data_IF_912913040253
#
_entry.id   IF_912913040253
#
_cell.length_a   1.000
_cell.length_b   1.000
_cell.length_c   1.000
_cell.angle_alpha   90.00
_cell.angle_beta   90.00
_cell.angle_gamma   90.00
#
_symmetry.space_group_name_H-M   'P 1'
#
loop_
_entity.id
_entity.type
_entity.pdbx_description
1 polymer ?
#
# COMPACT_ATOMS: atom_id res chain seq x y z
N UNK A 1 -21.97 -1.65 23.67
CA UNK A 1 -23.64 -1.54 22.88
C UNK A 1 -23.71 0.23 23.01
N UNK A 2 -24.30 0.70 21.62
CA UNK A 2 -24.76 1.84 21.97
C UNK A 2 -26.22 2.11 21.89
N UNK A 3 -27.18 2.75 22.79
CA UNK A 3 -28.25 2.35 23.52
C UNK A 3 -29.17 2.60 22.54
N UNK A 4 -29.13 2.25 21.66
CA UNK A 4 -30.04 2.24 20.49
C UNK A 4 -31.78 1.97 20.54
N UNK A 5 -32.34 1.51 22.08
CA UNK A 5 -33.91 1.62 22.38
C UNK A 5 -33.97 2.97 22.99
N UNK A 6 -33.23 3.66 23.54
CA UNK A 6 -33.37 5.06 23.78
C UNK A 6 -33.64 6.10 22.10
N UNK A 7 -32.87 5.94 21.79
CA UNK A 7 -32.89 6.58 20.53
C UNK A 7 -34.34 6.26 19.24
N UNK A 8 -33.96 4.94 19.10
CA UNK A 8 -35.07 3.95 18.51
C UNK A 8 -36.49 4.75 18.99
N UNK A 9 -37.10 4.91 20.33
CA UNK A 9 -38.11 5.13 21.20
C UNK A 9 -38.21 7.06 20.67
N UNK A 10 -37.03 7.61 21.21
CA UNK A 10 -36.84 9.08 20.77
C UNK A 10 -37.13 9.52 19.25
N UNK A 11 -37.46 8.80 18.26
CA UNK A 11 -37.16 8.91 17.06
C UNK A 11 -38.79 8.31 16.32
N UNK A 12 -39.57 7.57 16.73
CA UNK A 12 -40.76 7.37 16.77
C UNK A 12 -41.78 8.67 16.07
N UNK A 13 -41.23 9.61 17.44
CA UNK A 13 -42.51 10.54 16.75
C UNK A 13 -41.57 12.03 16.24
N UNK A 14 -41.01 11.88 15.47
CA UNK A 14 -40.75 13.09 14.78
C UNK A 14 -41.18 12.57 13.03
N UNK A 15 -40.90 13.95 12.86
CA UNK A 15 -41.81 14.11 11.01
C UNK A 15 -40.50 13.57 9.97
N UNK A 16 -39.48 13.68 10.47
CA UNK A 16 -37.94 13.44 9.30
C UNK A 16 -38.03 12.22 9.64
N UNK A 17 -38.94 10.83 9.87
CA UNK A 17 -38.77 9.34 10.50
C UNK A 17 -38.04 9.03 9.05
N UNK A 18 -38.04 9.17 8.19
CA UNK A 18 -37.90 8.15 6.77
C UNK A 18 -36.12 8.72 6.40
N UNK A 19 -36.04 9.86 6.53
CA UNK A 19 -34.27 10.24 6.79
C UNK A 19 -33.51 9.29 7.76
N UNK A 20 -34.59 9.57 9.04
CA UNK A 20 -33.38 8.64 9.82
C UNK A 20 -33.17 6.80 9.88
N UNK A 21 -34.59 6.49 9.17
CA UNK A 21 -34.61 5.07 8.74
C UNK A 21 -33.20 4.99 7.62
N UNK A 22 -33.25 5.85 6.57
CA UNK A 22 -32.03 5.43 5.58
C UNK A 22 -31.07 5.51 6.45
N UNK A 23 -30.45 6.48 6.93
CA UNK A 23 -29.26 6.51 7.58
C UNK A 23 -29.05 5.37 8.56
N UNK A 24 -30.09 4.89 9.59
CA UNK A 24 -30.19 3.72 10.04
C UNK A 24 -29.51 2.00 9.74
N UNK A 25 -30.27 2.20 8.47
CA UNK A 25 -29.84 1.49 7.54
C UNK A 25 -28.98 0.81 7.10
N UNK A 26 -27.86 2.06 6.62
CA UNK A 26 -26.46 2.38 6.38
C UNK A 26 -25.35 2.59 6.82
N UNK A 27 -25.76 2.95 8.49
CA UNK A 27 -25.25 3.17 9.68
C UNK A 27 -24.81 1.81 10.55
N UNK A 28 -25.70 1.19 10.84
CA UNK A 28 -26.37 0.44 11.91
C UNK A 28 -26.75 1.46 13.66
N UNK A 29 -26.70 2.33 13.20
CA UNK A 29 -26.95 3.12 14.15
C UNK A 29 -27.97 4.15 13.96
N UNK A 30 -28.53 5.09 14.76
CA UNK A 30 -29.47 6.08 14.33
C UNK A 30 -28.78 7.59 14.72
N UNK A 31 -28.52 8.41 13.95
CA UNK A 31 -27.97 9.63 13.88
C UNK A 31 -28.50 10.30 15.13
N UNK A 32 -27.66 11.17 15.97
CA UNK A 32 -28.43 11.79 17.15
C UNK A 32 -29.30 13.54 16.71
N UNK A 33 -28.21 14.04 15.68
CA UNK A 33 -28.50 15.27 14.99
C UNK A 33 -28.20 14.67 13.77
N UNK A 34 -29.46 14.76 12.97
CA UNK A 34 -29.36 14.39 11.25
C UNK A 34 -28.63 15.82 10.44
N UNK A 35 -28.94 16.79 10.74
CA UNK A 35 -28.46 18.02 9.95
C UNK A 35 -27.08 17.82 9.51
N UNK A 36 -26.25 17.35 10.21
CA UNK A 36 -24.70 17.48 10.35
C UNK A 36 -24.47 15.99 8.70
N UNK A 37 -25.71 15.27 8.96
CA UNK A 37 -25.79 14.17 7.93
C UNK A 37 -25.95 14.13 6.77
N UNK A 38 -27.18 15.47 6.81
CA UNK A 38 -27.38 16.13 5.70
C UNK A 38 -26.69 17.13 4.87
N UNK A 39 -25.81 17.54 5.99
CA UNK A 39 -25.36 18.72 5.27
C UNK A 39 -23.77 17.80 4.74
N UNK A 40 -23.41 16.27 5.00
CA UNK A 40 -22.78 15.35 4.43
C UNK A 40 -22.91 14.84 3.37
N UNK A 41 -24.10 14.98 2.80
CA UNK A 41 -24.21 14.53 1.52
C UNK A 41 -24.33 16.24 0.22
N UNK A 42 -24.70 17.40 1.01
CA UNK A 42 -24.36 18.34 0.02
C UNK A 42 -23.11 18.60 -0.50
N UNK A 43 -23.15 18.36 -1.65
CA UNK A 43 -22.05 18.55 -2.64
C UNK A 43 -21.58 20.38 -2.73
N UNK A 44 -20.58 20.70 -2.90
CA UNK A 44 -20.11 22.10 -3.41
C UNK A 44 -20.71 22.87 -4.27
N UNK A 45 -21.33 22.27 -5.43
CA UNK A 45 -22.14 23.03 -5.81
C UNK A 45 -23.23 23.29 -5.91
N UNK A 46 -23.98 22.63 -4.77
CA UNK A 46 -25.43 22.76 -4.00
C UNK A 46 -25.70 23.69 -2.86
N UNK A 47 -24.44 24.10 -2.45
CA UNK A 47 -24.49 25.00 -1.07
C UNK A 47 -24.97 25.99 -0.49
N UNK A 48 -25.72 25.50 0.71
CA UNK A 48 -26.36 26.30 0.99
C UNK A 48 -25.93 27.32 1.96
N UNK A 49 -26.84 28.73 2.02
CA UNK A 49 -26.33 29.41 3.40
C UNK A 49 -26.97 29.14 4.34
N UNK A 50 -26.53 28.81 5.99
CA UNK A 50 -26.54 28.90 7.17
C UNK A 50 -27.57 30.35 7.57
N UNK A 51 -28.16 30.26 8.57
CA UNK A 51 -29.18 31.30 9.50
C UNK A 51 -28.01 32.35 9.34
N UNK A 52 -26.53 31.86 9.91
CA UNK A 52 -25.20 32.81 10.12
C UNK A 52 -24.47 33.27 8.88
N UNK A 53 -25.34 32.83 7.51
CA UNK A 53 -25.21 33.88 6.49
C UNK A 53 -23.28 32.41 5.68
N UNK A 54 -23.55 31.86 6.41
CA UNK A 54 -22.51 30.95 5.95
C UNK A 54 -22.55 29.85 4.97
N UNK A 55 -21.55 29.56 3.94
CA UNK A 55 -21.60 28.33 3.07
C UNK A 55 -21.90 27.19 3.42
N UNK A 56 -22.27 26.30 3.66
CA UNK A 56 -22.92 24.97 4.28
C UNK A 56 -22.69 24.18 3.01
N UNK A 57 -21.40 23.28 2.98
CA UNK A 57 -20.83 22.19 1.79
C UNK A 57 -20.65 20.89 2.82
N UNK A 58 -20.33 19.97 2.27
CA UNK A 58 -19.41 18.72 3.05
C UNK A 58 -17.76 19.06 3.01
N UNK A 59 -17.41 19.98 2.73
CA UNK A 59 -15.93 19.97 2.56
C UNK A 59 -15.19 20.08 3.92
N UNK A 60 -15.61 20.81 4.86
CA UNK A 60 -15.30 20.98 5.71
C UNK A 60 -15.30 19.42 6.93
N UNK A 61 -16.75 18.61 6.30
CA UNK A 61 -16.65 17.38 6.98
C UNK A 61 -16.36 16.57 6.49
N UNK A 62 -15.31 16.49 4.56
CA UNK A 62 -14.43 15.54 4.12
C UNK A 62 -12.67 15.50 4.94
N UNK A 63 -12.58 16.99 5.01
CA UNK A 63 -11.11 17.29 5.73
C UNK A 63 -10.93 16.53 7.34
N UNK A 64 -12.51 16.85 8.15
CA UNK A 64 -12.24 16.31 8.98
C UNK A 64 -12.45 14.58 8.70
N UNK A 65 -12.76 14.10 8.35
CA UNK A 65 -13.38 12.74 8.41
C UNK A 65 -12.47 12.11 7.30
N UNK A 66 -11.09 12.36 6.46
CA UNK A 66 -10.27 11.87 5.65
C UNK A 66 -9.31 11.50 7.37
N UNK A 67 -8.93 12.47 7.99
CA UNK A 67 -8.02 12.33 9.21
C UNK A 67 -8.86 11.21 10.09
N UNK A 68 -9.47 11.20 10.19
CA UNK A 68 -10.64 10.26 11.31
C UNK A 68 -11.16 8.79 10.81
N UNK A 69 -10.84 8.43 9.66
CA UNK A 69 -11.05 7.59 8.67
C UNK A 69 -9.95 7.06 8.39
N UNK A 70 -8.58 7.83 8.33
CA UNK A 70 -7.14 7.20 8.34
C UNK A 70 -6.73 6.40 9.41
N UNK A 71 -6.93 7.45 10.52
CA UNK A 71 -6.87 6.65 12.23
C UNK A 71 -8.05 5.58 12.57
N UNK A 72 -9.02 5.35 12.13
CA UNK A 72 -9.79 4.53 12.49
C UNK A 72 -9.75 3.08 11.96
N UNK A 73 -8.82 3.04 10.29
CA UNK A 73 -8.35 1.99 9.50
C UNK A 73 -6.67 1.46 10.13
N UNK A 74 -6.26 2.50 10.27
CA UNK A 74 -5.05 2.65 10.99
C UNK A 74 -5.15 1.31 12.29
N UNK A 75 -6.15 1.95 13.63
CA UNK A 75 -6.40 0.99 14.50
C UNK A 75 -6.97 -0.69 13.76
N UNK A 76 -7.95 -0.66 13.30
CA UNK A 76 -8.08 -1.63 12.80
C UNK A 76 -7.12 -2.79 12.04
N UNK A 77 -6.58 -2.11 11.47
CA UNK A 77 -5.37 -3.13 10.41
C UNK A 77 -4.39 -3.15 11.35
N UNK A 78 -4.10 -2.37 12.15
CA UNK A 78 -2.67 -2.82 13.33
C UNK A 78 -3.24 -4.03 13.92
N UNK A 79 -4.50 -4.21 14.56
CA UNK A 79 -5.20 -4.98 15.23
C UNK A 79 -5.48 -5.98 14.83
N UNK A 80 -5.80 -6.30 13.64
CA UNK A 80 -6.12 -7.22 12.43
C UNK A 80 -4.83 -7.65 12.17
N UNK A 81 -3.76 -7.37 12.04
CA UNK A 81 -2.29 -8.04 11.41
C UNK A 81 -1.46 -7.80 12.59
N UNK A 82 -1.92 -8.71 13.46
CA UNK A 82 -0.53 -8.60 14.58
C UNK A 82 0.46 -9.62 14.00
N UNK A 83 1.91 -8.90 14.46
CA UNK A 83 3.26 -9.05 14.08
C UNK A 83 4.09 -8.60 12.14
N UNK A 84 2.55 -8.10 11.68
CA UNK A 84 3.17 -7.09 10.36
C UNK A 84 4.13 -6.11 9.97
N UNK A 85 4.65 -6.02 9.94
CA UNK A 85 5.73 -4.86 9.87
C UNK A 85 5.18 -3.16 9.04
N UNK A 86 5.81 -2.09 9.67
CA UNK A 86 4.66 -0.99 9.37
C UNK A 86 4.60 -0.36 8.03
N UNK A 87 5.47 -0.97 7.06
CA UNK A 87 5.31 -0.78 5.51
C UNK A 87 4.37 -1.98 4.87
N UNK A 88 3.77 -2.77 5.43
CA UNK A 88 2.61 -3.73 5.27
C UNK A 88 1.27 -3.13 5.61
N UNK A 89 1.19 -2.63 6.85
CA UNK A 89 0.25 -1.73 7.46
C UNK A 89 -0.19 -0.41 7.03
N UNK A 90 0.63 0.22 6.46
CA UNK A 90 1.00 1.26 5.38
C UNK A 90 0.19 1.40 4.58
N UNK A 91 0.70 -0.04 3.96
CA UNK A 91 -0.20 -0.06 1.95
C UNK A 91 -1.02 -0.34 2.18
N UNK A 92 -1.70 -1.39 3.60
CA UNK A 92 -3.04 -2.19 3.64
C UNK A 92 -4.26 -0.50 3.75
N UNK A 93 -3.10 0.33 5.05
CA UNK A 93 -4.38 1.48 5.06
C UNK A 93 -4.52 2.30 3.91
N UNK A 94 -3.69 2.66 3.33
CA UNK A 94 -3.95 3.27 1.73
C UNK A 94 -4.59 2.57 1.38
N UNK A 95 -4.40 1.62 0.74
CA UNK A 95 -5.45 0.58 -0.40
C UNK A 95 -6.79 0.45 0.29
N UNK A 96 -7.04 0.85 1.60
CA UNK A 96 -8.69 0.55 1.78
C UNK A 96 -9.04 2.33 1.85
N UNK A 97 -8.34 2.92 2.09
CA UNK A 97 -8.66 4.40 2.25
C UNK A 97 -8.38 5.07 0.46
N UNK A 98 -7.53 4.67 0.17
CA UNK A 98 -7.88 5.12 -1.29
C UNK A 98 -9.05 5.23 -1.92
N UNK A 99 -9.06 6.12 -2.92
CA UNK A 99 -10.20 7.31 -3.70
C UNK A 99 -10.78 6.13 -4.57
N UNK A 100 -10.42 5.28 -5.18
CA UNK A 100 -11.01 4.65 -6.23
C UNK A 100 -12.41 3.25 -5.01
N UNK A 101 -11.59 2.58 -3.85
CA UNK A 101 -12.02 2.26 -3.22
C UNK A 101 -13.10 2.96 -2.29
N UNK A 102 -13.25 4.18 -2.00
CA UNK A 102 -13.57 5.14 -1.08
C UNK A 102 -15.45 5.02 -1.78
N UNK A 103 -14.89 5.42 -3.27
CA UNK A 103 -15.91 5.85 -4.29
C UNK A 103 -17.08 4.01 -4.41
N UNK A 104 -16.14 2.89 -4.69
CA UNK A 104 -17.09 1.67 -4.95
C UNK A 104 -17.64 1.60 -3.56
N UNK A 105 -17.09 1.49 -2.27
CA UNK A 105 -17.84 1.42 -1.00
C UNK A 105 -19.14 2.51 -1.08
N UNK A 106 -19.04 3.63 -1.49
CA UNK A 106 -19.77 4.66 -1.37
C UNK A 106 -20.89 4.69 -2.22
N UNK A 107 -21.05 3.94 -3.61
CA UNK A 107 -22.16 2.98 -4.01
C UNK A 107 -22.71 2.18 -3.76
N UNK A 108 -21.97 1.00 -3.39
CA UNK A 108 -21.99 -0.13 -2.56
C UNK A 108 -22.99 0.53 -1.39
N UNK A 109 -22.89 1.14 -0.38
CA UNK A 109 -23.89 1.17 1.06
C UNK A 109 -25.01 2.26 0.33
N UNK A 110 -24.80 2.46 -0.99
CA UNK A 110 -26.17 3.31 -1.35
C UNK A 110 -26.03 4.50 -1.15
N UNK A 111 -24.93 5.36 -0.66
CA UNK A 111 -24.73 7.04 -0.56
C UNK A 111 -24.73 8.21 -1.72
N UNK A 112 -24.70 7.14 -2.62
CA UNK A 112 -24.66 7.55 -4.05
C UNK A 112 -25.71 8.24 -4.03
N UNK A 113 -26.41 7.54 -4.38
CA UNK A 113 -28.57 7.91 -4.26
C UNK A 113 -28.35 9.00 -3.07
N UNK A 114 -28.30 9.52 -2.23
CA UNK A 114 -28.70 10.25 -1.64
C UNK A 114 -27.40 11.71 -1.28
N UNK A 115 -26.55 11.66 -2.32
CA UNK A 115 -25.64 12.65 -2.29
C UNK A 115 -26.36 13.92 -3.26
N UNK A 116 -26.61 15.27 -2.88
CA UNK A 116 -27.40 16.39 -3.68
C UNK A 116 -26.37 17.40 -3.89
N UNK A 117 -26.60 17.36 -5.21
CA UNK A 117 -25.90 18.31 -6.32
C UNK A 117 -26.24 19.05 -7.71
N UNK A 118 -26.19 19.96 -8.32
CA UNK A 118 -26.64 20.07 -9.38
C UNK A 118 -26.27 19.88 -10.50
N UNK A 119 -27.44 19.75 -11.65
CA UNK A 119 -26.81 18.71 -12.99
C UNK A 119 -25.80 19.16 -13.67
N UNK A 120 -25.29 20.34 -13.84
CA UNK A 120 -24.84 21.51 -14.64
C UNK A 120 -23.15 20.46 -14.49
N UNK A 121 -23.17 19.58 -13.36
CA UNK A 121 -21.40 19.47 -13.23
C UNK A 121 -21.23 17.83 -13.27
N UNK A 122 -22.32 17.20 -14.24
CA UNK A 122 -22.18 15.54 -14.26
C UNK A 122 -20.81 14.98 -14.90
N UNK A 123 -20.22 15.78 -15.51
CA UNK A 123 -19.03 15.20 -16.54
C UNK A 123 -17.53 14.64 -15.57
N UNK A 124 -17.35 15.44 -14.71
CA UNK A 124 -16.14 14.69 -13.97
C UNK A 124 -16.99 14.08 -12.52
N UNK A 125 -17.85 13.02 -12.28
CA UNK A 125 -17.88 12.53 -11.12
C UNK A 125 -17.36 11.50 -10.38
N UNK A 126 -16.19 11.41 -10.70
CA UNK A 126 -15.75 10.50 -10.17
C UNK A 126 -14.91 10.36 -8.54
N UNK A 127 -15.56 11.75 -8.18
CA UNK A 127 -14.22 12.51 -6.82
C UNK A 127 -15.87 12.50 -5.27
N UNK A 128 -16.89 12.95 -6.45
CA UNK A 128 -18.01 12.91 -5.32
C UNK A 128 -18.07 12.21 -4.17
N UNK A 129 -18.74 10.96 -5.31
CA UNK A 129 -18.90 9.75 -3.62
C UNK A 129 -17.70 9.36 -2.70
N UNK A 130 -16.16 9.53 -3.19
CA UNK A 130 -15.25 9.39 -2.33
C UNK A 130 -15.46 10.38 -0.98
N UNK A 131 -15.78 11.82 -1.64
CA UNK A 131 -15.39 12.70 -0.75
C UNK A 131 -17.02 12.72 0.32
N UNK A 132 -18.01 12.34 -0.30
CA UNK A 132 -19.08 12.01 0.59
C UNK A 132 -18.94 11.15 1.36
N UNK A 133 -18.49 10.30 1.38
CA UNK A 133 -18.05 8.93 2.05
C UNK A 133 -17.21 9.65 3.51
N UNK A 134 -16.00 10.14 3.10
CA UNK A 134 -15.14 10.98 4.35
C UNK A 134 -16.18 12.36 4.65
N UNK A 135 -16.58 12.59 4.13
CA UNK A 135 -17.65 13.83 4.99
C UNK A 135 -19.15 12.72 5.80
N UNK A 136 -19.03 11.88 5.51
CA UNK A 136 -20.27 10.99 6.12
C UNK A 136 -19.28 10.70 7.24
N UNK A 137 -17.91 10.14 7.69
CA UNK A 137 -17.39 9.96 8.40
C UNK A 137 -16.94 10.86 9.33
N UNK A 138 -16.72 12.04 8.20
CA UNK A 138 -16.55 12.92 9.62
C UNK A 138 -17.87 13.88 10.28
N UNK A 139 -19.09 13.49 9.88
CA UNK A 139 -21.09 13.49 10.36
C UNK A 139 -20.73 12.54 11.43
N UNK A 140 -20.24 11.35 11.78
CA UNK A 140 -20.44 10.13 12.88
C UNK A 140 -19.36 10.91 13.62
N UNK A 141 -18.41 11.26 13.14
CA UNK A 141 -17.30 11.06 14.67
C UNK A 141 -17.98 12.42 15.18
N UNK A 142 -18.37 13.73 14.95
CA UNK A 142 -19.14 15.21 15.30
C UNK A 142 -20.91 14.03 16.31
N UNK A 143 -21.41 13.57 15.55
CA UNK A 143 -22.71 13.17 16.21
C UNK A 143 -22.31 11.93 17.59
N UNK A 144 -21.58 10.88 17.64
CA UNK A 144 -21.16 10.00 18.13
C UNK A 144 -19.75 9.78 18.38
N UNK A 145 -19.00 10.35 18.15
CA UNK A 145 -17.47 10.05 18.85
C UNK A 145 -16.60 9.03 18.01
N UNK A 146 -15.15 8.85 17.75
CA UNK A 146 -14.55 7.61 17.33
C UNK A 146 -15.00 6.33 17.42
N UNK A 147 -15.26 5.88 18.53
CA UNK A 147 -16.03 4.68 18.22
C UNK A 147 -17.37 4.20 17.96
N UNK A 148 -17.76 5.43 17.53
CA UNK A 148 -18.97 5.27 16.06
C UNK A 148 -18.30 4.76 14.99
N UNK A 149 -17.15 5.96 14.74
CA UNK A 149 -16.50 5.83 13.52
C UNK A 149 -16.11 4.50 13.00
N UNK A 150 -15.49 4.16 14.39
CA UNK A 150 -14.79 2.30 14.55
C UNK A 150 -15.84 1.06 13.98
N UNK A 151 -16.73 1.58 14.69
CA UNK A 151 -17.59 0.41 14.57
C UNK A 151 -18.43 0.44 13.54
N UNK A 152 -18.72 1.63 12.96
CA UNK A 152 -19.01 1.72 11.06
C UNK A 152 -18.32 1.42 10.52
N UNK A 153 -16.81 1.94 10.55
CA UNK A 153 -16.17 0.96 9.57
C UNK A 153 -15.76 -0.53 9.51
N UNK A 154 -15.86 -1.09 10.62
CA UNK A 154 -15.25 -2.29 11.18
C UNK A 154 -16.15 -3.24 10.79
N UNK A 155 -17.69 -2.86 11.21
CA UNK A 155 -18.55 -4.02 11.13
C UNK A 155 -19.44 -3.64 10.01
N UNK A 156 -19.35 -2.49 9.26
CA UNK A 156 -20.53 -2.30 8.18
C UNK A 156 -19.67 -1.95 6.98
N UNK A 157 -18.38 -1.34 6.88
CA UNK A 157 -17.38 -1.03 5.93
C UNK A 157 -17.05 -2.40 5.73
N UNK A 158 -15.88 -2.84 6.56
CA UNK A 158 -14.92 -3.81 6.24
C UNK A 158 -15.52 -5.39 6.26
N UNK A 159 -16.01 -5.25 7.49
CA UNK A 159 -16.93 -6.44 7.60
C UNK A 159 -18.30 -7.14 6.64
N UNK A 160 -18.73 -6.22 5.35
CA UNK A 160 -19.27 -6.92 4.56
C UNK A 160 -18.98 -6.28 3.21
N UNK A 161 -17.69 -5.13 3.06
CA UNK A 161 -17.97 -5.31 1.72
C UNK A 161 -15.62 -5.17 1.18
N UNK A 162 -15.12 -5.40 2.30
CA UNK A 162 -14.25 -5.45 1.88
C UNK A 162 -13.48 -6.49 2.29
N UNK A 163 -12.76 -7.30 2.01
CA UNK A 163 -12.18 -8.88 1.88
C UNK A 163 -10.31 -8.21 2.47
N UNK A 164 -10.15 -8.02 3.72
CA UNK A 164 -8.67 -7.46 4.15
C UNK A 164 -7.83 -8.29 3.71
N UNK A 165 -7.51 -9.94 3.32
CA UNK A 165 -6.91 -10.40 3.49
C UNK A 165 -6.82 -10.53 1.68
N UNK A 166 -7.80 -10.09 1.21
CA UNK A 166 -7.89 -10.23 -0.60
C UNK A 166 -6.75 -8.63 -0.56
N UNK A 167 -7.01 -7.68 -0.47
CA UNK A 167 -6.47 -6.38 -0.48
C UNK A 167 -4.93 -5.93 -0.01
N UNK A 168 -4.96 -6.99 1.20
CA UNK A 168 -3.34 -6.87 1.58
C UNK A 168 -2.31 -7.54 0.81
N UNK A 169 -2.99 -9.04 0.14
CA UNK A 169 -2.32 -9.90 -0.51
C UNK A 169 -2.08 -9.19 -2.11
N UNK A 170 -2.57 -7.86 -2.67
CA UNK A 170 -2.78 -7.26 -4.22
C UNK A 170 -1.66 -6.58 -4.53
N UNK A 171 -0.54 -6.20 -4.00
CA UNK A 171 0.98 -6.17 -4.44
C UNK A 171 2.23 -6.16 -3.35
N UNK A 172 2.25 -6.92 -3.87
CA UNK A 172 3.74 -7.24 -3.79
C UNK A 172 4.95 -6.47 -4.35
N UNK A 173 5.04 -5.41 -3.77
CA UNK A 173 6.22 -4.10 -4.75
C UNK A 173 7.56 -4.98 -4.46
N UNK A 174 7.15 -5.85 -6.05
CA UNK A 174 8.36 -6.70 -5.85
C UNK A 174 9.97 -5.47 -5.84
N UNK A 175 9.65 -4.90 -6.96
CA UNK A 175 10.74 -3.66 -7.06
C UNK A 175 11.79 -3.27 -5.99
N UNK A 176 10.72 -2.29 -5.08
CA UNK A 176 10.94 -2.27 -3.43
C UNK A 176 11.58 -3.60 -2.85
N UNK A 177 10.96 -5.09 -3.21
CA UNK A 177 12.09 -5.91 -2.08
C UNK A 177 13.60 -6.02 -2.83
N UNK A 178 13.18 -5.88 -4.19
CA UNK A 178 14.65 -6.55 -4.70
C UNK A 178 15.56 -5.23 -4.11
N UNK A 179 15.02 -4.31 -4.42
CA UNK A 179 16.61 -3.04 -4.08
C UNK A 179 16.97 -3.39 -2.60
N UNK A 180 15.42 -3.77 -1.41
CA UNK A 180 16.26 -3.88 -0.32
C UNK A 180 17.20 -4.57 -0.30
N UNK A 181 16.79 -6.08 -0.94
CA UNK A 181 17.75 -7.00 -0.82
C UNK A 181 19.06 -7.00 -1.45
N UNK A 182 19.31 -6.02 -2.50
CA UNK A 182 20.24 -5.72 -3.64
C UNK A 182 20.98 -4.44 -2.01
N UNK A 183 20.45 -4.16 -1.68
CA UNK A 183 21.06 -2.87 -0.74
C UNK A 183 21.46 -3.59 0.35
N UNK A 184 21.21 -4.54 1.19
CA UNK A 184 21.27 -5.51 2.24
C UNK A 184 22.56 -6.42 1.81
N UNK A 185 22.54 -6.91 0.68
CA UNK A 185 23.49 -7.73 -0.14
C UNK A 185 24.95 -7.31 -0.80
N UNK A 186 24.50 -5.66 -0.56
CA UNK A 186 26.01 -5.01 -1.39
C UNK A 186 25.84 -5.41 -2.84
N UNK A 187 24.21 -5.64 -3.64
CA UNK A 187 24.72 -5.93 -5.05
C UNK A 187 24.26 -4.93 -5.72
N UNK A 188 24.95 -4.68 -6.98
CA UNK A 188 24.23 -3.35 -7.68
C UNK A 188 23.09 -4.19 -8.48
N UNK A 189 22.41 -3.19 -8.82
CA UNK A 189 20.87 -3.85 -9.41
C UNK A 189 20.45 -2.62 -10.57
N UNK A 190 20.45 -2.51 -11.51
CA UNK A 190 19.70 -1.81 -12.41
C UNK A 190 18.62 -2.35 -13.41
N UNK A 191 17.55 -1.45 -14.13
CA UNK A 191 16.15 -1.72 -14.77
C UNK A 191 16.17 -0.86 -16.07
N UNK A 192 16.46 -1.68 -17.00
CA UNK A 192 16.56 -1.09 -18.32
C UNK A 192 15.23 -1.13 -18.89
N UNK A 193 14.86 -0.30 -19.88
CA UNK A 193 13.40 -0.23 -20.66
C UNK A 193 14.52 -1.11 -22.22
N UNK A 194 13.70 -2.13 -22.46
CA UNK A 194 14.66 -2.92 -23.62
C UNK A 194 12.90 -2.31 -24.82
N UNK A 195 11.77 -2.47 -24.54
CA UNK A 195 11.08 -1.81 -25.48
C UNK A 195 9.76 -1.38 -25.15
N UNK A 196 9.63 -0.41 -26.36
CA UNK A 196 8.15 -0.23 -25.79
C UNK A 196 7.37 -0.08 -27.13
N UNK A 197 6.06 -0.65 -27.25
CA UNK A 197 5.02 -0.86 -27.95
C UNK A 197 3.62 -0.73 -27.64
N UNK A 198 2.67 -1.29 -28.55
CA UNK A 198 1.99 -1.22 -28.80
C UNK A 198 0.88 -2.42 -28.86
N UNK A 199 -0.02 -2.88 -27.84
CA UNK A 199 -0.72 -4.27 -28.10
C UNK A 199 -1.86 -4.33 -29.27
N UNK A 200 -2.27 -5.56 -29.20
CA UNK A 200 -3.20 -5.20 -30.62
C UNK A 200 -4.87 -4.13 -29.72
N UNK A 201 -5.13 -4.04 -29.14
CA UNK A 201 -5.85 -2.42 -28.67
C UNK A 201 -5.25 -1.22 -28.96
N UNK A 202 -4.08 -1.16 -29.85
CA UNK A 202 -3.49 0.53 -29.57
C UNK A 202 -3.23 0.60 -27.76
N UNK A 203 -3.09 -0.23 -27.07
CA UNK A 203 -2.44 0.17 -25.50
C UNK A 203 -0.97 0.20 -25.78
N UNK A 204 -0.59 1.39 -24.96
CA UNK A 204 1.16 1.02 -24.51
C UNK A 204 1.39 -0.19 -23.94
N UNK A 205 2.55 -0.71 -23.97
CA UNK A 205 2.84 -2.08 -23.60
C UNK A 205 4.50 -1.60 -23.46
N UNK A 206 5.21 -1.99 -22.40
CA UNK A 206 6.52 -1.29 -21.76
C UNK A 206 7.07 -3.03 -21.54
N UNK A 207 8.50 -3.34 -21.45
CA UNK A 207 9.16 -4.28 -21.58
C UNK A 207 10.50 -3.83 -21.05
N UNK A 208 10.56 -4.54 -19.96
CA UNK A 208 12.07 -3.91 -18.56
C UNK A 208 12.64 -5.33 -18.48
N UNK A 209 13.88 -5.20 -18.12
CA UNK A 209 15.04 -6.02 -17.69
C UNK A 209 15.39 -5.64 -16.44
N UNK A 210 15.59 -6.54 -15.51
CA UNK A 210 16.52 -6.43 -14.24
C UNK A 210 17.64 -7.18 -14.53
N UNK A 211 18.84 -5.98 -14.34
CA UNK A 211 20.34 -6.73 -14.29
C UNK A 211 20.69 -6.65 -12.86
N UNK A 212 21.06 -7.84 -12.32
CA UNK A 212 22.05 -8.17 -11.27
C UNK A 212 23.59 -8.31 -11.26
N UNK A 213 24.11 -6.86 -10.49
CA UNK A 213 25.69 -7.30 -11.44
C UNK A 213 26.01 -7.15 -12.89
N UNK A 214 25.41 -6.69 -13.38
CA UNK A 214 25.39 -6.69 -15.00
C UNK A 214 24.52 -8.07 -15.72
N UNK A 215 24.19 -8.98 -14.61
CA UNK A 215 23.77 -10.23 -15.47
C UNK A 215 21.64 -10.56 -15.20
N UNK A 216 21.32 -10.83 -16.36
CA UNK A 216 20.10 -10.60 -16.60
C UNK A 216 19.16 -11.71 -15.58
N UNK A 217 18.73 -11.19 -14.84
CA UNK A 217 17.80 -11.29 -13.92
C UNK A 217 16.65 -11.50 -13.39
N UNK A 218 15.90 -11.07 -15.01
CA UNK A 218 14.87 -11.42 -15.04
C UNK A 218 14.11 -10.04 -16.18
N UNK A 219 13.10 -10.59 -17.39
CA UNK A 219 12.34 -9.15 -18.12
C UNK A 219 10.63 -9.43 -17.22
N UNK A 220 10.11 -8.33 -17.73
CA UNK A 220 8.54 -8.11 -17.50
C UNK A 220 8.04 -7.46 -18.03
N UNK A 221 6.76 -7.39 -18.90
CA UNK A 221 5.90 -6.91 -19.38
C UNK A 221 5.24 -6.14 -18.42
N UNK A 222 4.39 -4.76 -18.84
CA UNK A 222 2.92 -4.18 -17.98
C UNK A 222 2.93 -2.96 -19.29
N UNK A 223 1.57 -2.25 -18.48
CA UNK A 223 0.72 -0.98 -19.68
C UNK A 223 1.53 0.09 -18.89
N UNK A 224 2.44 0.08 -18.34
CA UNK A 224 3.19 1.08 -17.69
C UNK A 224 4.54 1.14 -17.30
N UNK A 225 5.52 1.38 -17.74
CA UNK A 225 7.05 1.47 -17.07
C UNK A 225 7.00 1.14 -15.66
N UNK A 226 6.32 1.62 -14.45
CA UNK A 226 6.16 0.98 -13.41
C UNK A 226 5.70 -0.35 -13.25
N UNK A 227 5.12 -0.84 -14.00
CA UNK A 227 4.06 -2.22 -13.79
C UNK A 227 5.27 -3.64 -14.45
N UNK A 228 6.02 -2.86 -15.79
CA UNK A 228 7.23 -3.72 -16.72
C UNK A 228 8.43 -3.70 -15.45
N UNK A 229 8.84 -2.78 -14.76
CA UNK A 229 10.13 -2.87 -14.31
C UNK A 229 9.22 -3.41 -12.84
N UNK A 230 8.05 -3.99 -12.32
CA UNK A 230 7.49 -4.22 -10.85
C UNK A 230 7.61 -6.36 -11.20
N UNK A 231 7.32 -6.63 -12.53
CA UNK A 231 7.28 -7.91 -13.07
C UNK A 231 8.12 -8.33 -13.39
N UNK A 232 9.11 -7.68 -13.78
CA UNK A 232 10.72 -7.83 -14.21
C UNK A 232 11.41 -7.88 -12.62
N UNK A 233 10.90 -7.39 -11.75
CA UNK A 233 11.68 -7.69 -10.19
C UNK A 233 11.02 -8.87 -9.33
N UNK A 234 9.73 -9.10 -10.27
CA UNK A 234 9.21 -10.35 -9.75
C UNK A 234 10.21 -11.59 -10.27
N UNK A 235 10.50 -11.76 -11.23
CA UNK A 235 10.97 -12.55 -12.19
C UNK A 235 12.36 -12.72 -11.22
N UNK A 236 13.11 -11.63 -11.33
CA UNK A 236 14.81 -12.09 -10.57
C UNK A 236 14.67 -12.35 -8.88
N UNK A 237 14.07 -11.70 -8.55
CA UNK A 237 13.62 -12.59 -6.75
C UNK A 237 13.07 -13.71 -6.86
N UNK A 238 12.74 -14.51 -7.98
CA UNK A 238 12.30 -15.72 -8.32
C UNK A 238 13.76 -17.01 -8.32
N UNK A 239 14.36 -15.69 -9.64
CA UNK A 239 15.64 -16.23 -9.76
C UNK A 239 16.70 -16.66 -8.75
N UNK A 240 16.69 -15.54 -8.18
CA UNK A 240 17.72 -15.07 -6.76
C UNK A 240 16.94 -16.34 -5.53
N UNK A 241 15.98 -16.91 -5.72
CA UNK A 241 15.32 -17.92 -4.43
C UNK A 241 15.54 -19.43 -5.12
N UNK A 242 15.77 -19.96 -6.14
CA UNK A 242 15.54 -20.71 -6.70
C UNK A 242 16.01 -21.27 -8.15
N UNK A 243 17.19 -20.50 -8.49
CA UNK A 243 18.43 -20.69 -9.23
C UNK A 243 19.51 -20.33 -8.56
N UNK A 244 20.18 -21.85 -8.21
CA UNK A 244 21.67 -21.99 -7.39
C UNK A 244 23.04 -21.52 -8.40
N UNK A 245 22.48 -21.49 -9.64
CA UNK A 245 23.50 -21.16 -10.91
C UNK A 245 23.60 -19.88 -10.85
N UNK A 246 22.35 -19.66 -11.18
CA UNK A 246 22.12 -17.36 -11.19
C UNK A 246 22.64 -17.02 -9.92
N UNK A 247 22.41 -17.75 -8.36
CA UNK A 247 23.21 -17.36 -7.68
C UNK A 247 24.78 -17.18 -7.73
N UNK A 248 25.21 -18.03 -8.28
CA UNK A 248 26.77 -18.27 -7.97
C UNK A 248 27.41 -17.35 -9.29
N UNK A 249 27.31 -17.30 -10.19
CA UNK A 249 27.13 -16.13 -11.23
C UNK A 249 27.21 -14.34 -10.68
N UNK A 250 25.96 -14.47 -10.41
CA UNK A 250 25.72 -12.98 -9.70
C UNK A 250 26.70 -12.59 -8.64
N UNK A 251 27.30 -13.53 -7.48
CA UNK A 251 28.46 -13.73 -6.15
C UNK A 251 29.80 -13.26 -6.90
N UNK A 252 29.90 -13.98 -7.92
CA UNK A 252 31.54 -14.41 -8.74
C UNK A 252 31.01 -12.66 -9.29
N UNK A 253 30.59 -12.46 -10.40
CA UNK A 253 30.25 -11.06 -10.77
C UNK A 253 30.51 -9.99 -9.62
N UNK A 254 29.57 -9.78 -8.69
CA UNK A 254 30.31 -9.10 -7.30
C UNK A 254 31.46 -9.40 -6.78
N UNK A 255 32.10 -10.42 -6.32
CA UNK A 255 33.45 -10.42 -6.33
C UNK A 255 34.77 -9.62 -7.40
N UNK A 256 34.26 -10.08 -8.63
CA UNK A 256 35.20 -9.05 -9.39
C UNK A 256 35.08 -7.72 -9.44
N UNK A 257 33.78 -6.99 -9.14
CA UNK A 257 33.97 -5.89 -8.95
C UNK A 257 34.15 -4.93 -8.26
N UNK A 258 34.17 -5.90 -6.54
CA UNK A 258 35.26 -5.34 -5.47
C UNK A 258 36.40 -5.68 -5.24
N UNK A 259 37.00 -6.58 -5.95
CA UNK A 259 38.63 -6.53 -6.64
C UNK A 259 38.70 -5.57 -7.55
N UNK A 260 38.22 -4.88 -8.49
CA UNK A 260 38.33 -4.11 -9.42
C UNK A 260 38.38 -2.74 -8.16
N UNK A 261 37.66 -2.58 -7.63
CA UNK A 261 37.60 -1.61 -6.70
C UNK A 261 38.54 -0.61 -5.91
N UNK A 262 39.46 -2.20 -5.30
CA UNK A 262 40.22 -1.77 -4.10
C UNK A 262 41.70 -2.24 -5.14
N UNK A 263 41.83 -2.08 -6.27
CA UNK A 263 42.74 -2.07 -6.95
C UNK A 263 42.72 -0.70 -7.38
N UNK A 264 41.82 0.29 -8.16
CA UNK A 264 41.26 1.65 -8.26
C UNK A 264 41.91 2.16 -6.77
N UNK A 265 41.83 1.57 -5.98
CA UNK A 265 42.22 2.78 -4.42
C UNK A 265 43.22 2.26 -4.28
N UNK A 266 43.93 0.91 -4.21
CA UNK A 266 45.48 0.80 -4.39
C UNK A 266 46.60 1.94 -5.27
N UNK A 267 45.98 1.99 -6.45
CA UNK A 267 46.79 2.60 -7.40
C UNK A 267 46.83 4.21 -7.34
N UNK A 268 46.16 4.87 -6.32
CA UNK A 268 46.27 6.23 -5.76
C UNK A 268 47.35 6.17 -4.92
N UNK A 269 47.88 5.43 -3.85
CA UNK A 269 48.70 5.01 -2.95
C UNK A 269 50.27 4.70 -3.45
N UNK A 270 50.71 5.51 -3.80
CA UNK A 270 52.26 5.01 -4.52
C UNK A 270 53.01 4.54 -2.86
N UNK A 271 53.41 3.55 -3.00
CA UNK A 271 54.65 2.67 -1.88
C UNK A 271 56.04 3.31 -2.17
N UNK A 272 57.09 3.82 -2.28
CA UNK A 272 58.61 4.04 -2.83
C UNK A 272 58.80 2.69 -1.98
N UNK A 273 59.86 1.90 -2.78
CA UNK A 273 61.42 1.67 -2.64
C UNK A 273 61.28 -0.53 -2.59
N UNK A 274 62.12 -0.85 -2.48
CA UNK A 274 62.46 -2.37 -3.50
C UNK A 274 62.23 -2.84 -2.38
N UNK A 275 62.26 -4.56 -2.95
CA UNK A 275 62.87 -5.61 -2.30
C UNK A 275 62.39 -6.88 -2.95
N UNK A 276 63.34 -7.75 -3.72
CA UNK A 276 62.70 -8.85 -4.43
C UNK A 276 62.90 -9.92 -3.52
N UNK A 277 61.60 -11.02 -3.86
CA UNK A 277 61.80 -12.10 -3.46
C UNK A 277 60.85 -13.06 -4.27
N UNK A 278 60.31 -14.25 -4.60
CA UNK A 278 59.44 -15.14 -5.22
C UNK A 278 60.21 -16.42 -4.66
N UNK A 279 60.40 -17.42 -4.73
CA UNK A 279 58.52 -18.08 -4.24
C UNK A 279 58.43 -18.87 -2.78
N UNK A 280 56.88 -18.87 -2.52
CA UNK A 280 56.34 -20.07 -1.66
C UNK A 280 54.64 -20.55 -1.83
N UNK A 281 54.48 -21.62 -2.63
CA UNK A 281 53.00 -22.18 -2.06
C UNK A 281 52.50 -22.70 -1.49
N UNK A 282 51.16 -22.27 -0.83
CA UNK A 282 50.61 -23.33 0.36
C UNK A 282 50.27 -22.22 1.56
N UNK A 283 49.02 -22.36 1.51
CA UNK A 283 48.33 -22.82 2.71
C UNK A 283 46.87 -21.75 3.21
N UNK A 284 45.92 -21.15 1.65
CA UNK A 284 44.45 -21.31 1.89
C UNK A 284 43.28 -22.05 1.53
N UNK A 285 43.53 -22.78 0.93
CA UNK A 285 42.20 -23.73 0.47
C UNK A 285 41.31 -23.95 1.55
N UNK A 286 41.98 -24.43 2.67
CA UNK A 286 41.22 -24.92 3.85
C UNK A 286 40.15 -24.11 4.73
N UNK A 287 39.81 -22.85 4.35
CA UNK A 287 39.10 -21.88 4.73
C UNK A 287 37.82 -21.24 4.05
N UNK A 288 37.85 -21.82 3.18
CA UNK A 288 36.41 -21.55 2.30
C UNK A 288 35.41 -22.11 2.42
N UNK A 289 35.53 -23.76 3.06
CA UNK A 289 34.46 -24.34 3.09
C UNK A 289 33.29 -25.06 4.19
N UNK A 290 34.28 -24.37 5.79
CA UNK A 290 33.53 -24.06 6.83
C UNK A 290 32.76 -22.81 6.86
N UNK A 291 33.12 -21.08 6.05
CA UNK A 291 32.13 -20.31 6.16
C UNK A 291 30.96 -20.74 5.61
N UNK A 292 31.28 -21.60 4.29
CA UNK A 292 29.75 -21.90 3.86
C UNK A 292 28.86 -22.81 4.20
N UNK A 293 29.34 -23.82 4.92
CA UNK A 293 28.15 -24.64 5.47
C UNK A 293 27.76 -23.83 7.50
N UNK A 294 28.69 -23.11 7.92
CA UNK A 294 28.09 -22.14 8.33
C UNK A 294 27.31 -21.47 8.47
N UNK A 295 27.16 -20.45 6.92
CA UNK A 295 26.02 -19.99 6.71
C UNK A 295 24.42 -20.77 5.93
N UNK A 296 24.96 -22.13 5.57
CA UNK A 296 24.01 -23.00 4.99
C UNK A 296 22.76 -23.33 6.16
N UNK A 297 23.85 -23.58 7.34
CA UNK A 297 23.34 -24.33 8.78
C UNK A 297 22.35 -23.20 9.53
N UNK A 298 23.38 -21.68 9.45
CA UNK A 298 22.28 -20.89 9.86
C UNK A 298 21.20 -20.32 9.22
N UNK A 299 21.13 -20.69 8.25
CA UNK A 299 20.27 -20.76 7.16
C UNK A 299 18.88 -21.25 7.55
N UNK A 300 19.27 -22.85 7.28
CA UNK A 300 18.58 -23.66 8.00
C UNK A 300 17.42 -23.60 9.60
N UNK A 301 18.22 -23.90 10.37
CA UNK A 301 18.33 -23.23 11.57
C UNK A 301 17.02 -22.20 12.24
N UNK A 302 17.43 -20.96 11.10
CA UNK A 302 16.53 -20.09 11.04
C UNK A 302 14.98 -20.35 10.18
N UNK A 303 15.28 -21.22 9.45
CA UNK A 303 13.50 -21.38 8.68
C UNK A 303 12.81 -22.75 9.27
N UNK A 304 13.97 -23.43 10.23
CA UNK A 304 12.90 -24.57 11.16
C UNK A 304 12.40 -23.51 12.12
N UNK A 305 12.75 -22.66 12.53
CA UNK A 305 11.96 -21.54 13.68
C UNK A 305 10.77 -21.32 12.97
N UNK A 306 10.83 -20.48 12.28
CA UNK A 306 9.68 -20.03 11.92
C UNK A 306 8.52 -20.36 11.13
N UNK A 307 8.63 -21.82 10.81
CA UNK A 307 7.35 -23.24 10.97
C UNK A 307 7.05 -23.84 11.50
N UNK A 308 7.21 -23.54 12.99
CA UNK A 308 6.86 -24.47 14.52
C UNK A 308 6.08 -23.52 15.03
#
# INVERSE_FOLDING_TARGET
MFSNIKDRIRLLFRKDRESYFRFYKMLGFYPKDISIYEQALLHKSLSVKSEKGRLLNNERLEFLGDAILDAVVADIVYKRFEGKREGFLTNTRSKIVQRETLNRLAIEIGLDKLIKYTARQSSHNSYMCGNAFEALVGAIYLDRGYRACKYFMEHRIIGSYINLEKISRKEVNFKSKLIEWSQKNRFEVTFELITQSHDQGYNPTFESEVLVEGISGGKGTGYSKKESQQMAAHVALGKIKNDSGFIECIFAAKAARELSQEEVTVSDSKPSDSGAVTPDLSLEEIKKTDVVEQIISEAEEKAFKENA
#
